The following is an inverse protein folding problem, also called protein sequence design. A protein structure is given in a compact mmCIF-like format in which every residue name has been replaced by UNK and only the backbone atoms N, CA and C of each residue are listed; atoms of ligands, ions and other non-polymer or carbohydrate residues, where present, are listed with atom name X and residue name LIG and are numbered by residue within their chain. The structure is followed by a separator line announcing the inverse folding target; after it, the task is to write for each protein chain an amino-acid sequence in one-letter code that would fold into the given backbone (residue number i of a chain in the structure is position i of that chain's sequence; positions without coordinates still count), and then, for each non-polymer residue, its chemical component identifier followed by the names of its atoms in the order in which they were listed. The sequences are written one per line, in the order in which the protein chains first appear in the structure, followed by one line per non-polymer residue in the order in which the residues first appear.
data_IF_247573254957
#
_entry.id   IF_247573254957
#
_cell.length_a   1.000
_cell.length_b   1.000
_cell.length_c   1.000
_cell.angle_alpha   90.00
_cell.angle_beta   90.00
_cell.angle_gamma   90.00
#
_symmetry.space_group_name_H-M   'P 1'
#
loop_
_entity.id
_entity.type
_entity.pdbx_description
1 polymer ?
#
# COMPACT_ATOMS: atom_id res chain seq x y z
N UNK A 1 -11.80 -9.03 26.47
CA UNK A 1 -12.75 -7.66 26.32
C UNK A 1 -13.70 -7.95 25.15
N UNK A 2 -14.65 -8.20 24.68
CA UNK A 2 -15.69 -7.97 23.35
C UNK A 2 -15.70 -6.79 22.90
N UNK A 3 -15.38 -6.55 21.98
CA UNK A 3 -15.38 -5.23 21.39
C UNK A 3 -17.08 -5.09 21.27
N UNK A 4 -17.74 -4.11 21.69
CA UNK A 4 -19.44 -3.89 21.23
C UNK A 4 -19.49 -3.30 19.67
N UNK A 5 -20.48 -3.93 18.87
CA UNK A 5 -21.04 -3.57 17.22
C UNK A 5 -21.02 -2.16 17.61
N UNK A 6 -20.51 -1.21 16.42
CA UNK A 6 -20.68 0.44 16.82
C UNK A 6 -22.16 0.16 16.29
N UNK A 7 -22.56 1.37 16.63
CA UNK A 7 -24.25 1.91 16.52
C UNK A 7 -23.95 2.55 15.10
N UNK A 8 -25.20 2.45 13.92
CA UNK A 8 -24.88 2.88 12.48
C UNK A 8 -24.30 2.14 11.73
N UNK A 9 -24.16 2.75 10.52
CA UNK A 9 -23.70 2.29 9.61
C UNK A 9 -21.51 2.24 9.57
N UNK A 10 -21.04 0.66 9.24
CA UNK A 10 -20.29 0.74 9.63
C UNK A 10 -19.11 1.60 8.72
N UNK A 11 -17.59 2.40 8.83
CA UNK A 11 -16.86 2.57 8.16
C UNK A 11 -16.26 1.67 7.67
N UNK A 12 -16.39 2.16 6.24
CA UNK A 12 -15.12 1.09 5.15
C UNK A 12 -13.58 1.71 5.46
N UNK A 13 -12.96 0.33 5.63
CA UNK A 13 -11.60 0.75 5.48
C UNK A 13 -10.73 0.44 4.26
N UNK A 14 -9.78 0.26 3.85
CA UNK A 14 -8.56 -0.20 2.90
C UNK A 14 -7.81 -1.20 3.21
N UNK A 15 -7.60 -1.82 2.46
CA UNK A 15 -6.77 -3.02 2.19
C UNK A 15 -5.42 -2.52 2.03
N UNK A 16 -4.23 -3.88 2.53
CA UNK A 16 -2.86 -3.28 2.59
C UNK A 16 -2.46 -2.90 1.02
N UNK A 17 -3.09 -3.61 -0.21
CA UNK A 17 -2.91 -3.50 -1.49
C UNK A 17 -2.83 -2.26 -1.95
N UNK A 18 -4.18 -1.90 -1.34
CA UNK A 18 -4.94 -0.32 -1.94
C UNK A 18 -3.63 0.94 -1.64
N UNK A 19 -3.38 0.58 -0.11
CA UNK A 19 -2.52 1.07 0.54
C UNK A 19 -1.35 1.57 -0.51
N UNK A 20 -0.58 0.13 -0.46
CA UNK A 20 0.54 -0.28 -1.36
C UNK A 20 0.51 0.60 -2.87
N UNK A 21 -0.73 0.69 -3.48
CA UNK A 21 -0.71 0.96 -4.99
C UNK A 21 -0.79 2.52 -4.84
N UNK A 22 -1.35 3.17 -3.91
CA UNK A 22 -1.08 4.66 -3.73
C UNK A 22 0.12 4.93 -3.42
N UNK A 23 0.92 4.37 -2.51
CA UNK A 23 2.42 4.48 -2.22
C UNK A 23 3.27 4.54 -3.87
N UNK A 24 2.57 3.25 -4.29
CA UNK A 24 3.84 3.22 -5.39
C UNK A 24 3.13 4.18 -6.59
N UNK A 25 2.03 4.95 -6.52
CA UNK A 25 1.66 5.73 -7.62
C UNK A 25 2.41 7.26 -7.39
N UNK A 26 2.06 7.80 -5.68
CA UNK A 26 2.98 8.79 -5.27
C UNK A 26 4.10 9.00 -5.40
N UNK A 27 4.99 7.68 -5.42
CA UNK A 27 6.28 7.60 -5.52
C UNK A 27 6.58 7.39 -7.17
N UNK A 28 5.94 6.24 -7.72
CA UNK A 28 6.28 6.86 -9.55
C UNK A 28 6.12 8.55 -9.99
N UNK A 29 5.53 9.18 -9.82
CA UNK A 29 4.96 10.65 -9.86
C UNK A 29 6.11 10.93 -9.72
N UNK A 30 6.67 10.89 -8.32
CA UNK A 30 7.83 11.79 -8.13
C UNK A 30 8.84 11.78 -8.58
N UNK A 31 9.31 10.31 -9.28
CA UNK A 31 9.75 10.13 -9.50
C UNK A 31 10.04 10.60 -11.16
N UNK A 32 9.09 10.15 -11.29
CA UNK A 32 9.25 11.20 -12.72
C UNK A 32 9.03 12.72 -12.78
N UNK A 33 8.25 13.55 -12.31
CA UNK A 33 8.20 15.05 -12.12
C UNK A 33 8.69 15.63 -10.83
N UNK A 34 9.20 15.05 -9.92
CA UNK A 34 9.90 15.57 -8.68
C UNK A 34 8.41 15.72 -7.42
N UNK A 35 7.55 15.63 -8.01
CA UNK A 35 6.48 15.79 -7.19
C UNK A 35 5.32 14.82 -6.86
N UNK A 36 5.21 15.03 -4.87
CA UNK A 36 4.41 13.66 -4.73
C UNK A 36 2.45 14.28 -5.51
N UNK A 37 2.00 13.51 -5.54
CA UNK A 37 0.22 13.59 -5.69
C UNK A 37 -0.07 13.73 -3.92
N UNK A 38 -0.55 14.49 -3.14
CA UNK A 38 -0.69 14.50 -1.96
C UNK A 38 -2.32 15.07 -1.66
N UNK A 39 -3.48 14.34 -1.35
CA UNK A 39 -3.68 13.51 -1.76
C UNK A 39 -3.34 12.36 -2.80
N UNK A 40 -2.74 11.18 -3.00
CA UNK A 40 -3.32 10.41 -4.18
C UNK A 40 -4.03 9.69 -4.31
N UNK A 41 -5.03 9.93 -6.19
CA UNK A 41 -5.95 9.33 -6.28
C UNK A 41 -5.73 8.17 -6.87
N UNK A 42 -6.44 6.25 -6.54
CA UNK A 42 -6.25 5.10 -7.26
C UNK A 42 -7.61 4.42 -7.37
N UNK A 43 -7.50 3.56 -8.91
CA UNK A 43 -8.65 3.17 -9.35
C UNK A 43 -8.45 2.07 -8.23
N UNK A 44 -9.43 1.48 -8.14
CA UNK A 44 -9.71 0.16 -7.31
C UNK A 44 -10.23 -1.01 -8.21
N UNK A 45 -10.59 -2.48 -8.39
CA UNK A 45 -10.63 -3.32 -9.07
C UNK A 45 -12.10 -3.32 -9.49
N UNK A 46 -12.85 -2.28 -8.59
CA UNK A 46 -14.49 -2.32 -8.81
C UNK A 46 -15.06 -0.52 -9.36
N UNK A 47 -13.64 -0.22 -9.97
CA UNK A 47 -13.49 1.27 -10.55
C UNK A 47 -14.03 2.57 -9.63
N UNK A 48 -14.01 2.09 -8.20
CA UNK A 48 -13.89 3.43 -7.09
C UNK A 48 -12.76 4.13 -7.60
N UNK A 49 -12.79 5.51 -6.74
CA UNK A 49 -11.35 6.15 -7.01
C UNK A 49 -11.42 7.20 -5.69
N UNK A 50 -11.05 6.14 -4.54
CA UNK A 50 -10.85 6.80 -3.52
C UNK A 50 -9.34 7.19 -3.69
N UNK A 51 -8.99 8.75 -2.84
CA UNK A 51 -8.33 9.61 -2.64
C UNK A 51 -7.18 8.87 -0.71
N UNK A 52 -5.67 9.21 -1.09
CA UNK A 52 -5.39 8.86 0.33
C UNK A 52 -3.75 9.72 0.36
N UNK A 53 -4.15 9.75 2.09
CA UNK A 53 -3.08 10.85 2.16
C UNK A 53 -1.88 10.62 2.32
N UNK A 54 -0.65 11.09 1.94
CA UNK A 54 0.27 10.50 2.35
C UNK A 54 0.96 10.68 3.94
N UNK A 55 1.64 9.67 3.89
CA UNK A 55 2.31 9.83 5.63
C UNK A 55 3.47 10.28 5.62
N UNK A 56 4.64 9.77 4.37
CA UNK A 56 5.79 9.78 4.25
C UNK A 56 5.86 10.30 2.94
N UNK A 57 6.91 10.89 2.82
CA UNK A 57 7.31 11.35 1.73
C UNK A 57 8.57 11.63 1.13
N UNK A 58 9.65 10.46 0.49
CA UNK A 58 11.02 10.90 0.36
C UNK A 58 11.66 10.52 -1.28
N UNK A 59 12.99 11.45 -1.47
CA UNK A 59 12.83 11.38 -2.70
C UNK A 59 14.52 11.59 -2.40
N UNK A 60 15.43 10.87 -3.40
CA UNK A 60 16.86 10.95 -3.48
C UNK A 60 17.62 10.58 -5.41
N UNK A 61 18.23 11.00 -5.58
CA UNK A 61 18.71 10.50 -7.00
C UNK A 61 18.30 9.41 -7.16
N UNK A 62 18.04 8.84 -8.41
CA UNK A 62 17.08 7.80 -8.99
C UNK A 62 16.26 6.83 -8.19
N UNK A 63 15.52 7.42 -7.14
CA UNK A 63 14.30 6.74 -6.50
C UNK A 63 13.52 8.15 -5.80
N UNK A 64 12.46 7.24 -5.43
CA UNK A 64 11.49 8.15 -4.63
C UNK A 64 10.71 7.26 -4.07
N UNK A 65 10.23 7.35 -2.36
CA UNK A 65 9.54 6.63 -1.73
C UNK A 65 8.26 7.41 -1.24
N UNK A 66 7.33 6.58 -0.80
CA UNK A 66 6.30 7.45 0.41
C UNK A 66 5.49 6.15 0.48
N UNK A 67 4.73 6.57 1.74
CA UNK A 67 3.99 6.02 2.69
C UNK A 67 2.55 6.32 2.92
N UNK A 68 1.96 5.40 3.16
CA UNK A 68 0.17 5.16 3.37
C UNK A 68 0.04 4.66 4.82
N UNK A 69 -0.86 5.56 5.67
CA UNK A 69 -1.22 4.65 6.96
C UNK A 69 -2.40 4.06 6.45
N UNK A 70 -2.65 2.95 6.75
CA UNK A 70 -3.61 1.64 6.54
C UNK A 70 -4.73 1.85 7.55
N UNK A 71 -6.00 2.84 6.93
CA UNK A 71 -7.34 2.98 8.19
C UNK A 71 -8.21 1.29 7.27
N UNK A 72 -8.66 0.83 8.63
CA UNK A 72 -9.52 -0.59 8.55
C UNK A 72 -11.01 0.06 8.57
N UNK A 73 -11.04 1.41 8.64
CA UNK A 73 -12.37 1.23 9.08
C UNK A 73 -12.84 0.94 10.89
N UNK A 74 -14.31 -0.13 10.76
CA UNK A 74 -14.25 -0.51 11.58
C UNK A 74 -14.18 -1.72 11.69
N UNK A 75 -13.34 -2.99 10.76
CA UNK A 75 -12.69 -4.08 10.94
C UNK A 75 -11.11 -4.46 11.70
N UNK A 76 -12.12 -4.91 12.63
CA UNK A 76 -10.70 -5.48 13.18
C UNK A 76 -9.41 -6.39 12.79
N UNK A 77 -8.92 -5.59 12.36
CA UNK A 77 -8.00 -5.79 10.96
C UNK A 77 -6.60 -5.72 11.72
N UNK A 78 -5.68 -6.89 12.27
CA UNK A 78 -4.55 -6.64 12.88
C UNK A 78 -3.31 -5.57 12.26
N UNK A 79 -3.53 -5.18 10.79
CA UNK A 79 -2.32 -4.14 10.45
C UNK A 79 -3.23 -2.81 10.04
N UNK A 80 -4.15 -2.60 10.80
CA UNK A 80 -4.83 -1.47 10.90
C UNK A 80 -3.67 -0.26 11.85
N UNK A 81 -3.14 1.19 11.07
CA UNK A 81 -2.91 1.74 11.63
C UNK A 81 -0.71 1.38 11.24
N UNK A 82 -1.00 0.30 10.50
CA UNK A 82 0.11 -0.15 10.08
C UNK A 82 1.03 1.06 9.07
N UNK A 83 2.11 1.69 8.58
CA UNK A 83 2.32 2.25 7.58
C UNK A 83 2.98 1.69 6.55
N UNK A 84 2.43 1.41 5.76
CA UNK A 84 2.44 0.66 3.88
C UNK A 84 3.69 1.52 3.53
N UNK A 85 4.94 1.48 2.91
CA UNK A 85 5.59 2.13 2.70
C UNK A 85 6.04 1.52 0.90
N UNK A 86 6.46 2.27 -0.13
CA UNK A 86 6.94 2.13 -1.23
C UNK A 86 8.11 2.67 -1.76
N UNK A 87 9.30 2.21 -2.01
CA UNK A 87 10.39 2.84 -2.66
C UNK A 87 10.11 2.24 -4.34
N UNK A 88 10.38 3.51 -5.28
CA UNK A 88 10.31 2.88 -6.78
C UNK A 88 11.62 3.62 -7.30
N UNK A 89 12.33 2.50 -8.27
CA UNK A 89 13.47 2.87 -8.86
C UNK A 89 13.33 2.66 -9.86
N UNK A 90 13.93 3.04 -11.32
CA UNK A 90 15.07 3.02 -12.45
C UNK A 90 14.84 1.05 -12.47
N UNK A 91 13.76 0.20 -13.69
CA UNK A 91 14.34 -0.94 -12.85
C UNK A 91 14.52 -0.95 -14.87
N UNK A 92 15.26 -2.41 -15.44
CA UNK A 92 15.59 -2.81 -16.43
C UNK A 92 14.23 -2.97 -17.36
N UNK A 93 13.76 -3.93 -17.78
CA UNK A 93 12.57 -4.59 -18.73
C UNK A 93 11.66 -5.16 -17.26
N UNK A 94 10.51 -5.18 -17.74
CA UNK A 94 9.20 -5.24 -16.96
C UNK A 94 9.05 -4.51 -15.51
N UNK A 95 8.40 -5.04 -14.68
CA UNK A 95 8.14 -4.15 -13.20
C UNK A 95 8.51 -6.01 -11.97
N UNK A 96 9.47 -5.00 -11.29
CA UNK A 96 10.04 -6.08 -10.04
C UNK A 96 9.56 -5.82 -9.29
N UNK A 97 8.80 -6.58 -8.09
CA UNK A 97 8.16 -6.58 -6.91
C UNK A 97 9.96 -6.98 -6.07
N UNK A 98 10.26 -6.46 -4.74
CA UNK A 98 11.23 -7.25 -3.41
C UNK A 98 10.11 -6.39 -2.91
N UNK A 99 10.17 -7.20 -1.72
CA UNK A 99 10.08 -7.23 -0.19
C UNK A 99 11.01 -6.44 0.31
N UNK A 100 10.34 -4.75 1.21
CA UNK A 100 10.83 -4.28 1.84
C UNK A 100 10.22 -5.07 3.30
N UNK A 101 11.35 -4.50 4.58
CA UNK A 101 10.41 -4.26 5.91
C UNK A 101 9.30 -4.97 6.02
N UNK A 102 9.18 -6.28 6.56
CA UNK A 102 7.67 -6.19 7.42
C UNK A 102 6.59 -6.78 6.05
N UNK A 103 7.18 -7.17 5.07
CA UNK A 103 7.25 -8.31 4.36
C UNK A 103 6.86 -9.37 4.32
N UNK A 104 6.81 -10.24 4.79
CA UNK A 104 6.47 -11.77 4.42
C UNK A 104 6.59 -12.73 3.49
N UNK A 105 7.49 -13.99 3.28
CA UNK A 105 7.85 -14.51 2.28
C UNK A 105 7.02 -15.70 2.71
N UNK A 106 6.13 -16.01 1.27
CA UNK A 106 5.17 -17.21 1.26
C UNK A 106 6.02 -18.54 1.80
N UNK A 107 5.34 -19.10 3.31
CA UNK A 107 6.55 -20.22 3.00
C UNK A 107 5.59 -21.72 3.05
N UNK A 108 4.65 -22.05 2.89
CA UNK A 108 3.68 -22.79 2.59
C UNK A 108 2.54 -22.21 1.29
N UNK A 109 1.79 -23.39 0.50
CA UNK A 109 1.39 -24.08 -0.73
C UNK A 109 -0.17 -23.19 -0.02
N UNK A 110 -0.67 -22.60 -1.01
CA UNK A 110 -2.21 -21.96 -0.84
C UNK A 110 -2.47 -20.39 -0.91
N UNK A 111 -1.48 -19.73 -1.67
CA UNK A 111 -1.49 -18.23 -1.93
C UNK A 111 -1.51 -18.16 -3.22
N UNK A 112 -1.69 -17.11 -3.53
CA UNK A 112 -1.83 -16.52 -5.36
C UNK A 112 -0.12 -16.84 -5.57
N UNK A 113 0.21 -16.04 -4.57
CA UNK A 113 2.16 -15.98 -4.76
C UNK A 113 2.60 -17.47 -4.39
N UNK A 114 3.90 -17.45 -5.30
CA UNK A 114 4.76 -19.55 -5.04
C UNK A 114 5.39 -19.00 -3.77
N UNK A 115 5.59 -20.27 -3.29
CA UNK A 115 6.28 -20.40 -1.97
C UNK A 115 7.49 -19.83 -2.63
N UNK A 116 8.24 -19.04 -1.56
CA UNK A 116 9.61 -18.40 -1.37
C UNK A 116 9.44 -16.91 -2.34
N UNK A 117 8.59 -16.64 -2.80
CA UNK A 117 8.24 -15.13 -2.99
C UNK A 117 7.98 -14.15 -2.00
N UNK A 118 8.11 -12.92 -1.92
CA UNK A 118 7.17 -12.18 -1.19
C UNK A 118 5.66 -12.44 -1.47
N UNK A 119 5.04 -11.80 -0.30
CA UNK A 119 3.76 -12.22 0.09
C UNK A 119 3.19 -10.74 -0.44
N UNK A 120 2.95 -10.45 -1.47
CA UNK A 120 2.74 -9.16 -2.33
C UNK A 120 1.86 -9.84 -3.17
N UNK A 121 0.34 -9.38 -3.59
CA UNK A 121 -0.67 -10.31 -4.13
C UNK A 121 -1.87 -8.92 -4.90
#
# INVERSE_FOLDING_TARGET
MRLEKPEGTLRRGWTTGACATAAVKAAFAALKTGHFPDPVTITLPRGETPSFPLALEERGPGWARAGIVKDAGDDPDVTHGCMVIATVRPGGEGIRFRAGEGVGTVTRPGLPVAVGEPAIN
#
